data_IF_344575809980
#
_entry.id   IF_344575809980
#
_cell.length_a   1.000
_cell.length_b   1.000
_cell.length_c   1.000
_cell.angle_alpha   90.00
_cell.angle_beta   90.00
_cell.angle_gamma   90.00
#
_symmetry.space_group_name_H-M   'P 1'
#
loop_
_entity.id
_entity.type
_entity.pdbx_description
1 polymer ?
#
# COMPACT_ATOMS: atom_id res chain seq x y z
N UNK A 1 7.47 -15.76 19.98
CA UNK A 1 6.60 -15.29 19.14
C UNK A 1 5.21 -15.07 19.39
N UNK A 2 4.70 -14.76 20.45
CA UNK A 2 3.38 -14.70 21.05
C UNK A 2 3.40 -13.08 21.72
N UNK A 3 4.03 -12.25 21.56
CA UNK A 3 3.91 -10.79 22.39
C UNK A 3 3.07 -9.97 21.91
N UNK A 4 2.71 -8.79 22.68
CA UNK A 4 1.68 -7.55 22.16
C UNK A 4 2.37 -6.99 20.64
N UNK A 5 3.98 -6.45 20.52
CA UNK A 5 4.23 -6.14 19.78
C UNK A 5 4.16 -6.77 18.32
N UNK A 6 3.67 -8.16 18.38
CA UNK A 6 3.73 -9.08 16.85
C UNK A 6 2.52 -8.95 16.66
N UNK A 7 1.79 -8.57 17.83
CA UNK A 7 -0.05 -8.43 17.26
C UNK A 7 -0.21 -7.40 17.04
N UNK A 8 0.09 -5.70 17.37
CA UNK A 8 -0.06 -4.81 16.88
C UNK A 8 0.94 -4.64 15.41
N UNK A 9 1.89 -5.71 15.49
CA UNK A 9 2.58 -5.27 13.85
C UNK A 9 1.67 -6.02 13.00
N UNK A 10 1.41 -7.32 13.14
CA UNK A 10 0.12 -8.17 12.30
C UNK A 10 -1.34 -7.12 12.14
N UNK A 11 -1.62 -6.56 13.07
CA UNK A 11 -3.08 -5.87 12.88
C UNK A 11 -2.66 -4.78 12.00
N UNK A 12 -1.56 -4.31 11.94
CA UNK A 12 -0.73 -3.16 11.36
C UNK A 12 -0.87 -3.58 10.07
N UNK A 13 -0.12 -5.02 9.79
CA UNK A 13 0.11 -4.69 8.84
C UNK A 13 -1.08 -5.00 7.52
N UNK A 14 -2.19 -5.94 8.11
CA UNK A 14 -3.59 -6.33 7.86
C UNK A 14 -4.28 -4.68 7.43
N UNK A 15 -4.11 -3.70 8.09
CA UNK A 15 -4.76 -2.04 7.68
C UNK A 15 -4.01 -1.79 6.64
N UNK A 16 -2.58 -1.61 6.65
CA UNK A 16 -1.89 -1.00 5.65
C UNK A 16 -1.76 -1.55 4.12
N UNK A 17 -2.08 -3.41 4.24
CA UNK A 17 -2.33 -3.79 3.05
C UNK A 17 -3.59 -3.49 2.33
N UNK A 18 -4.90 -3.22 3.31
CA UNK A 18 -6.20 -2.59 3.02
C UNK A 18 -6.40 -1.61 2.63
N UNK A 19 -5.75 -0.82 3.29
CA UNK A 19 -5.31 0.85 2.43
C UNK A 19 -4.85 0.55 0.94
N UNK A 20 -3.73 0.07 0.65
CA UNK A 20 -3.12 -0.28 -0.11
C UNK A 20 -4.25 -0.97 -1.63
N UNK A 21 -5.12 -1.81 -1.01
CA UNK A 21 -5.99 -2.94 -1.73
C UNK A 21 -7.13 -2.12 -2.03
N UNK A 22 -7.93 -0.64 -1.34
CA UNK A 22 -8.81 -0.29 -1.63
C UNK A 22 -8.51 0.87 -2.68
N UNK A 23 -7.13 1.20 -2.71
CA UNK A 23 -6.96 2.25 -3.90
C UNK A 23 -7.76 3.30 -3.71
N UNK A 24 -8.04 3.73 -2.97
CA UNK A 24 -8.36 5.14 -2.80
C UNK A 24 -8.13 6.78 -3.54
N UNK A 25 -7.07 6.69 -4.28
CA UNK A 25 -6.62 7.74 -4.49
C UNK A 25 -5.47 7.09 -4.24
N UNK A 26 -4.41 8.06 -4.66
CA UNK A 26 -2.94 8.28 -4.61
C UNK A 26 -2.28 8.54 -2.97
N UNK A 27 -3.22 9.66 -2.30
CA UNK A 27 -2.80 9.76 -1.01
C UNK A 27 -3.31 8.52 0.01
N UNK A 28 -3.92 7.95 -0.38
CA UNK A 28 -4.75 7.18 0.95
C UNK A 28 -3.43 6.18 0.96
N UNK A 29 -3.10 5.69 -0.70
CA UNK A 29 -2.36 4.29 -0.78
C UNK A 29 -1.02 4.90 -0.71
N UNK A 30 -0.35 6.27 -0.51
CA UNK A 30 1.11 6.43 0.16
C UNK A 30 1.22 6.56 1.30
N UNK A 31 -0.48 6.79 2.54
CA UNK A 31 -0.59 6.65 3.57
C UNK A 31 -0.35 5.17 3.92
N UNK A 32 -0.89 4.23 3.39
CA UNK A 32 -0.64 2.78 3.63
C UNK A 32 0.84 2.19 3.90
N UNK A 33 1.65 2.58 2.39
CA UNK A 33 2.89 2.42 2.52
C UNK A 33 3.53 2.86 4.15
N UNK A 34 3.74 4.13 4.11
CA UNK A 34 4.09 5.18 6.02
C UNK A 34 3.23 4.08 7.07
N UNK A 35 2.06 3.49 7.15
CA UNK A 35 1.78 2.55 8.10
C UNK A 35 2.81 0.97 7.91
N UNK A 36 3.36 0.67 6.73
CA UNK A 36 3.81 -0.04 6.17
C UNK A 36 5.14 0.26 6.87
N UNK A 37 6.07 1.12 6.86
CA UNK A 37 7.05 1.36 7.42
C UNK A 37 7.04 0.91 8.37
N UNK A 38 6.06 1.69 9.40
CA UNK A 38 6.38 2.01 10.51
C UNK A 38 5.85 0.16 11.56
N UNK A 39 5.44 -0.44 10.76
CA UNK A 39 4.84 -1.84 11.13
C UNK A 39 6.25 -2.64 10.91
N UNK A 40 6.87 -2.37 9.23
CA UNK A 40 8.36 -3.13 9.21
C UNK A 40 9.22 -2.57 10.49
N UNK A 41 9.05 -1.49 10.92
CA UNK A 41 10.46 -1.45 12.18
C UNK A 41 10.03 -1.98 13.24
N UNK A 42 8.37 -2.46 13.60
CA UNK A 42 8.24 -3.45 14.60
C UNK A 42 8.22 -4.80 14.59
N UNK A 43 8.35 -5.17 13.19
CA UNK A 43 8.91 -6.65 12.97
C UNK A 43 10.49 -6.43 13.04
N UNK A 44 10.68 -5.87 12.70
CA UNK A 44 12.61 -5.90 12.73
C UNK A 44 12.75 -5.58 13.90
N UNK A 45 12.85 -5.22 15.01
CA UNK A 45 12.76 -5.32 16.45
C UNK A 45 12.10 -6.22 16.96
N UNK A 46 10.43 -6.99 16.58
CA UNK A 46 10.67 -8.02 17.23
C UNK A 46 11.63 -9.96 16.85
N UNK A 47 11.72 -8.92 15.19
CA UNK A 47 12.81 -10.53 15.09
C UNK A 47 13.85 -10.83 15.69
N UNK A 48 14.92 -9.65 15.67
CA UNK A 48 16.31 -9.32 16.82
C UNK A 48 15.96 -9.53 18.18
N UNK A 49 15.07 -9.08 18.45
CA UNK A 49 15.06 -9.21 20.08
C UNK A 49 14.28 -11.02 20.36
N UNK A 50 13.70 -11.95 19.54
CA UNK A 50 13.53 -13.07 19.30
C UNK A 50 14.24 -14.05 18.72
N UNK A 51 15.76 -13.50 18.20
CA UNK A 51 16.60 -14.24 17.67
C UNK A 51 15.81 -14.71 16.42
N UNK A 52 14.48 -14.28 16.02
CA UNK A 52 13.99 -14.77 14.45
C UNK A 52 14.37 -13.67 13.33
N UNK A 53 16.21 -14.22 13.10
CA UNK A 53 16.95 -13.05 12.30
C UNK A 53 16.25 -13.11 10.70
N UNK A 54 16.10 -14.11 10.42
CA UNK A 54 14.68 -14.27 8.75
C UNK A 54 13.60 -13.11 8.58
N UNK A 55 12.75 -13.15 9.89
CA UNK A 55 11.66 -12.26 10.24
C UNK A 55 12.16 -9.97 9.56
N UNK A 56 12.99 -10.19 10.63
CA UNK A 56 13.70 -9.21 10.42
C UNK A 56 14.28 -8.82 9.18
N UNK A 57 15.33 -9.89 8.88
CA UNK A 57 15.94 -9.76 7.60
C UNK A 57 14.72 -9.61 6.56
N UNK A 58 13.63 -9.85 6.22
CA UNK A 58 12.95 -9.85 5.28
C UNK A 58 12.29 -8.49 5.42
N UNK A 59 11.19 -7.73 6.89
CA UNK A 59 11.09 -6.64 7.38
C UNK A 59 11.79 -5.37 6.80
N UNK A 60 13.13 -5.75 6.64
CA UNK A 60 14.32 -4.86 6.01
C UNK A 60 14.28 -4.29 4.74
N UNK A 61 13.73 -5.52 4.30
CA UNK A 61 13.69 -5.14 2.81
C UNK A 61 12.52 -4.41 2.73
N UNK A 62 11.24 -4.99 3.13
CA UNK A 62 10.16 -4.38 2.87
C UNK A 62 10.22 -3.30 3.51
N UNK A 63 10.97 -2.79 4.24
CA UNK A 63 11.03 -1.50 5.08
C UNK A 63 11.35 -0.74 3.66
N UNK A 64 12.39 -0.78 2.88
CA UNK A 64 12.82 -0.05 2.23
C UNK A 64 11.75 -0.38 0.76
N UNK A 65 11.47 -0.99 0.48
CA UNK A 65 10.19 -1.28 -1.02
C UNK A 65 8.70 -0.02 -0.40
N UNK A 66 8.87 -0.31 0.91
CA UNK A 66 7.50 1.05 1.10
C UNK A 66 7.99 2.08 1.60
N UNK A 67 9.56 2.71 2.09
CA UNK A 67 9.96 3.81 1.89
C UNK A 67 9.77 4.46 0.10
N UNK A 68 10.19 3.17 -0.59
CA UNK A 68 10.10 3.70 -2.10
C UNK A 68 8.71 3.81 -2.56
N UNK A 69 7.50 3.16 -2.23
CA UNK A 69 6.16 3.17 -2.34
C UNK A 69 5.74 4.86 -1.76
N UNK A 70 6.83 5.29 -0.45
CA UNK A 70 5.86 6.40 0.19
C UNK A 70 6.65 7.20 -0.99
N UNK A 71 7.99 7.23 -1.37
CA UNK A 71 8.11 8.51 -2.14
C UNK A 71 7.69 8.53 -3.81
N UNK A 72 7.07 7.51 -4.03
CA UNK A 72 6.39 7.40 -5.44
C UNK A 72 5.20 8.28 -5.32
N UNK A 73 3.88 7.84 -4.33
CA UNK A 73 2.90 7.97 -4.05
C UNK A 73 2.88 9.60 -3.68
N UNK A 74 3.63 9.78 -2.04
CA UNK A 74 3.08 11.02 -1.59
C UNK A 74 4.31 12.38 -1.74
N UNK A 75 5.70 11.98 -2.27
CA UNK A 75 6.75 12.89 -2.65
C UNK A 75 7.31 13.40 -3.89
N UNK A 76 6.51 12.18 -4.76
CA UNK A 76 6.65 12.83 -6.30
C UNK A 76 6.06 13.25 -7.03
N UNK A 77 6.67 14.78 -7.31
CA UNK A 77 5.93 15.86 -7.73
C UNK A 77 5.52 14.96 -9.76
N UNK A 78 6.47 14.18 -9.91
CA UNK A 78 6.33 13.87 -11.32
C UNK A 78 4.88 12.89 -11.51
N UNK A 79 5.30 11.90 -10.25
CA UNK A 79 4.18 11.28 -10.68
C UNK A 79 2.35 11.55 -10.29
N UNK A 80 2.45 12.45 -8.86
CA UNK A 80 1.45 13.61 -8.75
C UNK A 80 0.67 14.13 -9.85
N UNK A 81 1.00 14.68 -10.99
CA UNK A 81 0.77 15.69 -12.27
C UNK A 81 0.60 14.59 -13.19
N UNK A 82 1.56 13.20 -13.31
CA UNK A 82 0.68 12.19 -14.64
C UNK A 82 -0.56 11.74 -13.68
N UNK A 83 -0.89 11.39 -12.56
CA UNK A 83 -2.39 11.22 -11.98
C UNK A 83 -2.84 12.37 -12.27
N UNK A 84 -2.67 13.42 -11.93
CA UNK A 84 -3.89 14.17 -12.13
C UNK A 84 -4.61 14.31 -13.13
N UNK A 85 -3.95 13.96 -14.82
CA UNK A 85 -3.91 13.81 -16.14
C UNK A 85 -4.55 12.70 -16.84
N UNK A 86 -4.36 11.39 -16.10
CA UNK A 86 -4.69 10.34 -15.90
C UNK A 86 -6.19 10.27 -15.26
N UNK A 87 -6.46 10.86 -14.22
CA UNK A 87 -7.84 10.48 -13.57
C UNK A 87 -8.87 10.78 -14.35
N UNK A 88 -9.15 12.43 -15.38
CA UNK A 88 -10.25 12.41 -16.52
C UNK A 88 -10.24 11.27 -17.63
N UNK A 89 -9.17 10.69 -17.67
CA UNK A 89 -9.52 9.54 -19.07
C UNK A 89 -9.45 8.52 -18.38
N UNK A 90 -9.09 7.76 -16.86
CA UNK A 90 -9.69 7.33 -16.53
C UNK A 90 -11.38 7.16 -15.94
N UNK A 91 -11.53 8.33 -15.71
CA UNK A 91 -12.73 8.29 -15.17
C UNK A 91 -13.73 8.23 -16.87
N UNK A 92 -13.44 8.65 -18.16
CA UNK A 92 -14.00 8.34 -19.24
C UNK A 92 -13.68 6.86 -19.78
N UNK A 93 -12.93 6.16 -19.20
CA UNK A 93 -12.64 5.20 -19.89
C UNK A 93 -13.60 3.91 -18.66
N UNK A 94 -13.89 4.49 -17.29
CA UNK A 94 -14.65 3.62 -16.77
C UNK A 94 -16.41 3.43 -17.52
N UNK A 95 -16.67 5.05 -17.36
CA UNK A 95 -17.72 5.63 -17.74
C UNK A 95 -17.94 4.59 -19.23
N UNK A 96 -17.20 4.35 -20.09
CA UNK A 96 -17.64 4.02 -21.88
C UNK A 96 -17.29 2.14 -21.45
N UNK A 97 -16.76 2.12 -20.55
CA UNK A 97 -16.84 -0.08 -20.30
C UNK A 97 -18.22 -0.03 -19.55
N UNK A 98 -18.28 0.86 -18.64
CA UNK A 98 -19.82 0.42 -18.02
C UNK A 98 -21.18 0.37 -19.24
N UNK A 99 -20.95 1.07 -19.82
CA UNK A 99 -22.00 1.33 -20.96
C UNK A 99 -21.94 0.19 -21.91
N UNK A 100 -20.51 -0.23 -21.80
CA UNK A 100 -20.29 -1.24 -22.85
C UNK A 100 -21.10 -2.45 -22.28
N UNK A 101 -20.63 -2.76 -21.04
CA UNK A 101 -21.34 -3.60 -20.09
C UNK A 101 -22.75 -4.22 -20.14
N UNK A 102 -23.30 -3.04 -19.70
CA UNK A 102 -24.70 -2.84 -20.06
C UNK A 102 -25.19 -3.19 -21.29
N UNK A 103 -24.79 -2.90 -22.16
CA UNK A 103 -25.17 -3.25 -23.34
C UNK A 103 -25.06 -4.36 -23.89
N UNK A 104 -23.79 -5.02 -23.44
CA UNK A 104 -23.81 -6.23 -23.63
C UNK A 104 -24.80 -7.34 -22.74
N UNK A 105 -25.06 -6.80 -21.87
CA UNK A 105 -25.85 -7.28 -21.24
C UNK A 105 -27.43 -7.64 -21.53
N UNK A 106 -27.83 -6.90 -22.43
CA UNK A 106 -28.90 -6.30 -23.20
C UNK A 106 -29.43 -6.89 -24.30
N UNK A 107 -27.81 -7.67 -25.06
CA UNK A 107 -28.06 -8.35 -26.09
C UNK A 107 -28.42 -9.96 -26.23
#
# INVERSE_FOLDING_TARGET
MNGPLEWIAAIGTMMAAGLIAADLGRRATGYGFVLFCAVSVTWIVSGLTTDAMPIAAMNAVLLLINAFGVWQYLLSAKNRKVMERLEPVQAEIEDEVEQELERGSQA
#
